data_IF_863303240561
#
_entry.id   IF_863303240561
#
_cell.length_a   1.000
_cell.length_b   1.000
_cell.length_c   1.000
_cell.angle_alpha   90.00
_cell.angle_beta   90.00
_cell.angle_gamma   90.00
#
_symmetry.space_group_name_H-M   'P 1'
#
loop_
_entity.id
_entity.type
_entity.pdbx_description
1 polymer ?
#
# COMPACT_ATOMS: atom_id res chain seq x y z
N UNK A 1 22.23 5.98 3.65
CA UNK A 1 21.08 7.32 4.09
C UNK A 1 20.14 6.96 4.14
N UNK A 2 19.50 7.69 5.15
CA UNK A 2 18.31 8.24 5.65
C UNK A 2 17.12 8.30 4.23
N UNK A 3 16.28 8.05 3.84
CA UNK A 3 15.74 8.49 2.73
C UNK A 3 14.75 9.72 3.77
N UNK A 4 14.65 10.55 3.44
CA UNK A 4 14.43 12.03 4.33
C UNK A 4 12.98 12.12 3.72
N UNK A 5 11.72 11.35 3.49
CA UNK A 5 10.63 11.28 3.20
C UNK A 5 10.11 12.27 4.72
N UNK A 6 9.53 13.30 4.73
CA UNK A 6 8.74 14.15 5.43
C UNK A 6 7.86 12.96 5.88
N UNK A 7 7.74 13.32 7.25
CA UNK A 7 6.73 12.73 8.54
C UNK A 7 6.44 13.53 9.08
N UNK A 8 4.85 13.19 9.24
CA UNK A 8 4.19 14.14 10.37
C UNK A 8 3.89 13.50 11.81
N UNK A 9 3.97 14.44 12.81
CA UNK A 9 3.39 13.54 14.10
C UNK A 9 1.65 13.81 14.21
N UNK A 10 0.80 12.72 15.04
CA UNK A 10 -0.38 12.77 15.03
C UNK A 10 -0.76 11.57 15.47
N UNK A 11 -0.84 11.61 16.96
CA UNK A 11 -0.57 10.59 18.10
C UNK A 11 -1.96 9.38 17.80
N UNK A 12 -3.49 9.95 17.70
CA UNK A 12 -4.51 9.68 17.69
C UNK A 12 -4.41 9.29 16.42
N UNK A 13 -4.12 9.41 15.13
CA UNK A 13 -4.33 8.50 14.05
C UNK A 13 -3.42 8.14 13.72
N UNK A 14 -1.62 8.13 14.04
CA UNK A 14 -0.52 7.46 14.25
C UNK A 14 -1.26 5.85 14.95
N UNK A 15 -2.10 5.63 16.14
CA UNK A 15 -2.28 4.81 16.90
C UNK A 15 -3.23 4.08 16.07
N UNK A 16 -4.41 4.74 15.31
CA UNK A 16 -5.24 4.21 14.25
C UNK A 16 -3.95 3.28 13.35
N UNK A 17 -3.65 4.22 13.09
CA UNK A 17 -2.64 3.41 11.75
C UNK A 17 -1.80 1.75 12.39
N UNK A 18 -0.96 2.24 13.66
CA UNK A 18 -0.53 1.16 13.69
C UNK A 18 -0.98 -0.01 14.06
N UNK A 19 -2.51 0.50 14.61
CA UNK A 19 -3.52 -0.85 15.10
C UNK A 19 -3.88 -1.52 13.94
N UNK A 20 -4.18 -1.17 12.99
CA UNK A 20 -4.56 -1.34 11.78
C UNK A 20 -3.37 -2.73 11.34
N UNK A 21 -2.20 -1.60 10.93
CA UNK A 21 -1.27 -2.58 10.34
C UNK A 21 -1.00 -3.92 11.24
N UNK A 22 -0.86 -3.53 12.44
CA UNK A 22 -0.58 -4.84 13.75
C UNK A 22 -1.37 -6.00 13.03
N UNK A 23 -2.64 -5.72 13.16
CA UNK A 23 -3.58 -6.82 12.94
C UNK A 23 -3.01 -7.96 11.29
N UNK A 24 -2.78 -7.00 10.34
CA UNK A 24 -2.35 -7.12 8.58
C UNK A 24 -1.25 -7.79 9.20
N UNK A 25 -0.46 -7.50 9.91
CA UNK A 25 1.29 -8.45 9.94
C UNK A 25 0.94 -9.41 10.94
N UNK A 26 -0.08 -9.68 11.56
CA UNK A 26 -0.15 -10.33 12.27
C UNK A 26 -0.79 -11.91 11.61
N UNK A 27 -1.23 -11.89 10.47
CA UNK A 27 -1.85 -12.89 9.33
C UNK A 27 -0.73 -12.96 8.34
N UNK A 28 0.30 -11.87 8.73
CA UNK A 28 1.61 -12.58 7.51
C UNK A 28 2.25 -12.89 7.35
N UNK A 29 2.90 -13.56 6.23
CA UNK A 29 4.55 -13.90 6.46
C UNK A 29 5.54 -13.50 7.61
N UNK A 30 5.36 -12.36 7.83
CA UNK A 30 6.51 -11.21 8.92
C UNK A 30 5.38 -11.04 10.48
N UNK A 31 4.65 -12.10 10.66
CA UNK A 31 3.46 -12.56 12.00
C UNK A 31 4.64 -12.43 13.18
N UNK A 32 5.66 -12.56 12.97
CA UNK A 32 6.74 -12.93 14.60
C UNK A 32 7.56 -12.19 14.43
N UNK A 33 7.61 -10.58 13.30
CA UNK A 33 8.37 -9.55 13.38
C UNK A 33 7.64 -8.35 13.44
N UNK A 34 6.81 -8.29 14.15
CA UNK A 34 5.53 -6.81 14.13
C UNK A 34 6.92 -6.02 14.78
N UNK A 35 7.62 -6.08 15.91
CA UNK A 35 8.22 -5.47 16.61
C UNK A 35 9.73 -4.47 15.58
N UNK A 36 9.59 -5.34 14.39
CA UNK A 36 10.72 -5.02 13.34
C UNK A 36 10.26 -3.35 12.05
N UNK A 37 8.30 -3.29 12.50
CA UNK A 37 8.18 -2.61 11.71
C UNK A 37 8.14 -1.46 12.26
N UNK A 38 8.58 0.10 10.98
CA UNK A 38 8.25 1.15 11.18
C UNK A 38 6.87 1.86 10.38
N UNK A 39 6.06 2.33 11.37
CA UNK A 39 4.99 2.73 10.18
C UNK A 39 5.13 4.26 10.44
N UNK A 40 5.14 5.06 9.62
CA UNK A 40 5.25 6.78 9.67
C UNK A 40 3.83 7.61 8.82
N UNK A 41 3.28 8.16 9.37
CA UNK A 41 2.40 8.71 8.18
C UNK A 41 3.45 10.22 7.75
N UNK A 42 2.86 10.42 6.54
CA UNK A 42 3.43 11.63 5.95
C UNK A 42 2.44 12.53 4.70
N UNK A 43 2.88 13.74 4.60
CA UNK A 43 1.90 14.60 3.70
C UNK A 43 2.74 14.63 2.52
N UNK A 44 2.47 13.27 1.69
CA UNK A 44 2.79 13.42 0.56
C UNK A 44 2.01 14.45 -0.74
N UNK A 45 3.03 15.22 -1.22
CA UNK A 45 2.41 15.96 -2.00
C UNK A 45 1.29 15.82 -3.58
N UNK A 46 1.56 14.39 -3.41
CA UNK A 46 0.63 13.96 -4.49
C UNK A 46 -0.17 13.51 -3.83
N UNK A 47 -1.97 13.94 -4.09
CA UNK A 47 -2.81 13.03 -3.50
C UNK A 47 -3.40 11.65 -3.65
N UNK A 48 -3.12 11.44 -4.33
CA UNK A 48 -2.83 10.00 -5.27
C UNK A 48 -1.59 8.81 -4.50
N UNK A 49 -0.86 9.36 -4.31
CA UNK A 49 -0.01 8.37 -3.27
C UNK A 49 -0.67 8.35 -1.54
N UNK A 50 -1.18 6.91 -1.81
CA UNK A 50 -1.86 6.44 -0.11
C UNK A 50 -1.33 5.94 0.77
N UNK A 51 0.37 5.45 0.04
CA UNK A 51 1.08 4.24 1.37
C UNK A 51 2.36 4.55 0.50
N UNK A 52 3.65 4.11 1.00
CA UNK A 52 4.51 3.73 0.42
C UNK A 52 5.28 2.66 1.61
N UNK A 53 6.11 1.41 0.41
CA UNK A 53 7.09 0.61 1.27
C UNK A 53 8.20 0.88 0.64
N UNK A 54 9.09 1.13 1.39
CA UNK A 54 10.56 1.42 1.06
C UNK A 54 11.71 0.13 1.36
N UNK A 55 11.30 -0.85 1.96
CA UNK A 55 12.24 -1.86 2.58
C UNK A 55 12.45 -1.24 3.98
N UNK A 56 12.98 -3.03 4.44
CA UNK A 56 13.00 -2.63 5.71
C UNK A 56 12.53 -2.55 6.83
N UNK A 57 10.86 -2.99 6.93
CA UNK A 57 9.23 -3.04 6.97
C UNK A 57 9.36 -1.32 7.59
N UNK A 58 9.53 -0.76 7.04
CA UNK A 58 9.47 0.79 6.55
C UNK A 58 8.02 1.42 5.79
N UNK A 59 7.27 1.22 6.40
CA UNK A 59 5.81 1.91 5.47
C UNK A 59 5.51 3.38 6.03
N UNK A 60 5.14 4.24 5.28
CA UNK A 60 4.44 5.29 4.84
C UNK A 60 3.28 5.67 4.70
N UNK A 61 2.32 6.10 5.55
CA UNK A 61 1.10 6.71 5.02
C UNK A 61 0.11 7.97 4.60
N UNK A 62 -0.19 8.09 3.58
CA UNK A 62 -1.29 9.50 3.79
C UNK A 62 -1.37 9.80 5.31
N UNK A 63 -0.85 10.69 5.93
CA UNK A 63 -1.77 11.71 6.75
C UNK A 63 -2.57 11.85 6.67
N UNK A 64 -3.17 12.38 5.58
CA UNK A 64 -4.67 12.81 4.63
C UNK A 64 -5.64 11.74 4.77
N UNK A 65 -4.85 9.97 4.17
CA UNK A 65 -6.12 9.13 4.29
C UNK A 65 -6.65 8.96 5.64
N UNK A 66 -4.70 8.66 6.65
CA UNK A 66 -5.33 8.51 7.54
C UNK A 66 -6.59 9.27 8.95
N UNK A 67 -6.67 10.55 8.69
CA UNK A 67 -7.31 11.42 8.84
C UNK A 67 -8.49 11.10 8.85
N UNK A 68 -8.68 10.91 7.89
CA UNK A 68 -10.38 10.43 6.91
C UNK A 68 -10.48 8.96 7.40
N UNK A 69 -9.41 8.15 7.53
CA UNK A 69 -10.03 6.75 7.82
C UNK A 69 -10.60 6.33 9.43
N UNK A 70 -10.29 7.44 10.38
CA UNK A 70 -10.03 7.51 11.37
C UNK A 70 -11.81 8.74 11.74
N UNK A 71 -12.23 9.27 10.56
CA UNK A 71 -13.89 9.75 10.71
C UNK A 71 -15.23 8.68 9.69
N UNK A 72 -14.28 8.31 8.95
CA UNK A 72 -15.38 7.44 7.72
C UNK A 72 -14.97 6.37 7.72
N UNK A 73 -15.95 5.05 7.60
CA UNK A 73 -16.04 3.55 7.17
C UNK A 73 -15.24 3.33 6.15
N UNK A 74 -15.28 4.23 5.24
CA UNK A 74 -15.16 3.77 3.59
C UNK A 74 -13.56 3.96 3.69
N UNK A 75 -13.03 5.00 4.23
CA UNK A 75 -11.56 5.50 3.80
C UNK A 75 -10.87 4.30 5.29
N UNK A 76 -11.49 4.26 6.33
CA UNK A 76 -10.86 2.80 7.06
C UNK A 76 -10.62 1.63 6.04
N UNK A 77 -11.57 1.51 5.57
CA UNK A 77 -11.40 0.12 4.23
C UNK A 77 -10.09 0.07 3.34
N UNK A 78 -10.08 1.50 2.74
CA UNK A 78 -8.81 2.66 2.07
C UNK A 78 -7.57 2.05 2.71
N UNK A 79 -8.02 2.66 3.74
CA UNK A 79 -6.50 2.74 4.70
C UNK A 79 -6.16 1.02 5.13
N UNK A 80 -6.85 0.03 5.48
CA UNK A 80 -6.77 -1.54 5.39
C UNK A 80 -6.11 -1.65 3.94
N UNK A 81 -6.65 -1.63 2.97
CA UNK A 81 -6.44 -2.04 1.91
C UNK A 81 -4.80 -1.20 1.32
N UNK A 82 -4.61 -0.11 1.84
CA UNK A 82 -2.78 0.41 1.51
C UNK A 82 -2.58 0.12 2.49
N UNK A 83 -2.52 -0.67 3.32
CA UNK A 83 -1.62 -1.10 4.82
C UNK A 83 -1.52 -2.54 3.93
N UNK A 84 -2.40 -3.93 3.68
CA UNK A 84 -2.33 -5.31 3.09
C UNK A 84 -1.21 -5.13 2.40
N UNK A 85 -1.61 -4.37 1.45
CA UNK A 85 -0.96 -3.49 0.00
C UNK A 85 0.76 -3.46 0.76
N UNK A 86 0.66 -2.59 1.22
CA UNK A 86 2.27 -2.42 1.67
C UNK A 86 2.96 -3.24 2.57
N UNK A 87 2.23 -4.17 3.65
CA UNK A 87 2.66 -4.91 3.96
C UNK A 87 2.73 -6.10 2.84
N UNK A 88 2.06 -6.92 1.82
CA UNK A 88 2.48 -7.48 1.14
C UNK A 88 3.95 -6.68 -0.17
N UNK A 89 4.23 -5.78 0.04
CA UNK A 89 5.37 -5.55 -0.35
C UNK A 89 6.96 -5.81 0.12
N UNK A 90 7.25 -5.65 1.83
CA UNK A 90 7.27 -5.82 2.23
C UNK A 90 7.99 -7.58 2.46
N UNK A 91 6.64 -7.80 2.31
CA UNK A 91 7.13 -10.19 2.87
C UNK A 91 7.29 -10.81 1.46
N UNK A 92 6.90 -9.69 0.29
CA UNK A 92 7.19 -10.38 -1.05
C UNK A 92 8.75 -9.92 -1.50
N UNK A 93 9.43 -9.03 -0.66
CA UNK A 93 10.83 -8.46 -0.10
C UNK A 93 10.83 -7.28 -1.63
N UNK A 94 10.31 -7.23 -2.25
CA UNK A 94 10.31 -6.22 -3.33
C UNK A 94 10.99 -5.27 -3.25
N UNK A 95 10.91 -4.66 -2.27
CA UNK A 95 12.70 -3.28 -2.24
C UNK A 95 13.61 -3.90 -1.78
N UNK A 96 13.10 -5.21 -1.41
CA UNK A 96 15.20 -5.80 -1.70
C UNK A 96 15.47 -6.27 -2.61
N UNK A 97 14.67 -6.79 -3.54
CA UNK A 97 15.19 -7.63 -4.88
C UNK A 97 15.36 -6.44 -6.02
N UNK A 98 15.24 -5.33 -5.54
CA UNK A 98 15.69 -3.82 -6.63
C UNK A 98 17.14 -3.42 -6.02
N UNK A 99 17.27 -4.09 -4.89
CA UNK A 99 18.88 -3.67 -4.76
C UNK A 99 18.74 -2.21 -3.87
N UNK A 100 19.61 -2.05 -2.76
CA UNK A 100 19.61 -0.88 -2.36
C UNK A 100 20.05 0.64 -2.96
N UNK A 101 20.05 0.51 -4.18
CA UNK A 101 19.49 1.83 -5.37
C UNK A 101 18.21 2.05 -5.43
N UNK A 102 17.54 1.80 -3.93
CA UNK A 102 16.08 2.45 -4.34
C UNK A 102 15.73 4.51 -4.25
N UNK A 103 16.94 5.16 -4.50
CA UNK A 103 16.83 6.13 -4.73
C UNK A 103 17.98 6.63 -5.73
N UNK A 104 17.14 6.16 -7.43
CA UNK A 104 17.85 6.75 -8.83
C UNK A 104 17.36 7.61 -9.44
N UNK A 105 17.71 8.71 -9.57
CA UNK A 105 17.00 9.47 -10.67
C UNK A 105 16.28 8.97 -11.81
N UNK A 106 16.91 7.79 -12.65
CA UNK A 106 16.50 7.00 -13.95
C UNK A 106 15.46 6.19 -13.43
N UNK A 107 14.91 6.71 -11.97
CA UNK A 107 13.60 5.15 -11.97
C UNK A 107 12.39 5.80 -12.00
N UNK A 108 11.64 7.23 -11.90
CA UNK A 108 11.13 7.66 -11.50
C UNK A 108 10.36 7.60 -13.27
N UNK A 109 9.39 7.10 -13.31
CA UNK A 109 8.42 6.79 -14.36
C UNK A 109 8.22 8.16 -14.73
N UNK A 110 7.61 8.23 -16.08
CA UNK A 110 7.92 9.49 -16.64
C UNK A 110 5.98 10.24 -16.42
N UNK A 111 6.50 11.25 -15.27
CA UNK A 111 4.91 12.14 -14.92
C UNK A 111 5.24 12.13 -13.08
N UNK A 112 6.68 11.27 -12.93
CA UNK A 112 6.80 11.56 -11.08
C UNK A 112 8.50 12.40 -10.69
N UNK A 113 8.44 13.15 -10.23
CA UNK A 113 9.90 14.08 -9.74
C UNK A 113 9.68 13.59 -8.53
N UNK A 114 11.25 13.72 -8.19
CA UNK A 114 11.39 13.64 -6.58
C UNK A 114 10.90 15.04 -5.67
N UNK A 115 10.33 15.91 -6.37
CA UNK A 115 9.52 17.10 -6.14
C UNK A 115 8.12 17.01 -6.03
N UNK A 116 7.56 15.95 -6.66
CA UNK A 116 6.18 15.81 -6.74
C UNK A 116 5.89 15.24 -5.18
N UNK A 117 6.69 14.40 -5.13
CA UNK A 117 6.55 13.45 -3.42
C UNK A 117 7.49 14.01 -2.17
N UNK A 118 7.98 15.26 -2.57
CA UNK A 118 8.39 16.12 -1.33
C UNK A 118 10.01 15.65 -0.99
N UNK A 119 10.12 15.06 -1.84
CA UNK A 119 11.64 14.35 -1.17
C UNK A 119 13.04 14.90 -1.56
N UNK A 120 14.26 15.16 -1.45
CA UNK A 120 14.96 15.61 -1.62
C UNK A 120 15.45 15.66 -3.22
N UNK A 121 16.12 16.32 -3.97
CA UNK A 121 16.68 16.07 -5.28
C UNK A 121 17.25 15.15 -5.68
N UNK A 122 18.06 14.32 -4.49
CA UNK A 122 18.78 13.07 -4.78
C UNK A 122 18.27 12.16 -4.34
N UNK A 123 16.91 11.71 -4.06
CA UNK A 123 16.40 10.64 -3.93
C UNK A 123 15.30 10.42 -4.83
N UNK A 124 15.37 9.38 -5.59
CA UNK A 124 14.30 9.13 -6.28
C UNK A 124 13.87 7.54 -5.93
N UNK A 125 12.43 7.52 -6.08
CA UNK A 125 11.48 6.36 -6.27
C UNK A 125 11.48 5.25 -7.34
N UNK A 126 11.89 4.15 -6.70
CA UNK A 126 11.31 3.48 -7.90
C UNK A 126 10.02 2.71 -7.85
N UNK A 127 9.17 2.79 -8.83
CA UNK A 127 8.06 2.21 -9.23
C UNK A 127 7.84 0.78 -9.16
N UNK A 128 7.57 -0.03 -8.58
CA UNK A 128 7.67 -1.45 -8.74
C UNK A 128 7.25 -2.23 -10.30
N UNK A 129 7.31 -3.10 -10.79
CA UNK A 129 6.63 -3.65 -11.77
C UNK A 129 5.39 -3.64 -11.79
N UNK A 130 4.46 -4.02 -12.98
CA UNK A 130 3.34 -4.45 -12.96
C UNK A 130 3.14 -5.60 -12.19
N UNK A 131 3.76 -6.68 -12.43
CA UNK A 131 4.38 -8.37 -11.82
C UNK A 131 4.01 -8.32 -10.25
N UNK A 132 4.68 -7.35 -10.01
CA UNK A 132 5.12 -7.15 -8.25
C UNK A 132 3.94 -6.02 -7.83
N UNK A 133 3.29 -5.41 -8.68
CA UNK A 133 1.85 -4.88 -8.09
C UNK A 133 1.26 -5.39 -7.80
N UNK A 134 0.43 -6.72 -8.43
CA UNK A 134 -0.26 -7.46 -8.77
C UNK A 134 0.27 -8.57 -7.78
N UNK A 135 1.25 -9.01 -7.32
CA UNK A 135 1.90 -10.00 -6.68
C UNK A 135 1.23 -8.91 -5.15
N UNK A 136 1.63 -7.88 -4.93
CA UNK A 136 1.24 -7.34 -3.53
C UNK A 136 -0.22 -7.30 -3.65
N UNK A 137 -1.03 -6.82 -4.65
CA UNK A 137 -2.45 -7.36 -4.63
C UNK A 137 -2.99 -8.47 -4.03
N UNK A 138 -2.64 -9.48 -4.78
CA UNK A 138 -2.97 -10.93 -4.73
C UNK A 138 -2.73 -11.24 -2.97
N UNK A 139 -1.32 -10.88 -2.60
CA UNK A 139 -0.77 -11.25 -0.91
C UNK A 139 -1.90 -10.48 -0.51
N UNK A 140 -2.00 -9.15 -0.58
CA UNK A 140 -2.66 -8.45 0.12
C UNK A 140 -4.23 -8.83 0.48
N UNK A 141 -4.82 -9.34 -0.39
CA UNK A 141 -6.05 -10.01 -0.40
C UNK A 141 -5.95 -10.80 0.01
N UNK A 142 -5.01 -12.19 0.25
CA UNK A 142 -4.98 -13.34 0.58
C UNK A 142 -4.80 -12.94 2.70
N UNK A 143 -4.07 -11.59 3.17
CA UNK A 143 -4.51 -11.32 4.35
C UNK A 143 -5.45 -10.47 4.62
N UNK A 144 -6.15 -10.10 3.76
CA UNK A 144 -7.52 -9.78 4.17
C UNK A 144 -8.91 -10.59 4.18
N UNK A 145 -8.35 -11.63 3.37
CA UNK A 145 -9.32 -13.15 4.21
C UNK A 145 -8.88 -13.68 5.32
N UNK A 146 -7.87 -14.13 5.50
CA UNK A 146 -7.28 -14.54 6.71
C UNK A 146 -7.94 -13.75 7.87
N UNK A 147 -8.21 -12.32 7.80
CA UNK A 147 -8.82 -11.56 8.85
C UNK A 147 -10.33 -11.75 8.83
N UNK A 148 -11.04 -12.49 8.10
CA UNK A 148 -12.43 -12.45 7.73
C UNK A 148 -12.90 -11.87 7.16
N UNK A 149 -11.87 -10.59 6.35
CA UNK A 149 -12.83 -9.54 5.92
C UNK A 149 -13.30 -9.73 4.54
N UNK A 150 -14.52 -9.42 4.34
CA UNK A 150 -15.32 -9.36 2.94
C UNK A 150 -14.35 -9.27 1.49
N UNK A 151 -14.07 -9.53 0.49
CA UNK A 151 -13.06 -9.16 0.03
C UNK A 151 -14.26 -8.49 -1.29
N UNK A 152 -14.79 -8.99 -1.29
CA UNK A 152 -15.97 -7.68 -2.32
C UNK A 152 -15.86 -5.82 -2.22
N UNK A 153 -15.13 -5.33 -0.79
CA UNK A 153 -14.84 -4.64 0.18
C UNK A 153 -13.38 -4.06 -1.09
N UNK A 154 -12.69 -4.88 -1.02
CA UNK A 154 -11.40 -4.63 -2.04
C UNK A 154 -11.42 -4.72 -3.02
N UNK A 155 -12.57 -5.08 -3.59
CA UNK A 155 -13.03 -4.80 -5.42
C UNK A 155 -13.95 -3.54 -5.69
N UNK A 156 -14.83 -3.72 -4.54
CA UNK A 156 -15.36 -1.97 -4.57
C UNK A 156 -14.88 -0.99 -4.31
N UNK A 157 -13.44 -0.73 -3.83
CA UNK A 157 -12.40 0.13 -3.50
C UNK A 157 -11.94 0.29 -5.46
N UNK A 158 -11.49 -1.10 -5.52
CA UNK A 158 -10.82 -0.72 -7.18
C UNK A 158 -11.74 -0.20 -7.90
N UNK A 159 -13.17 -0.96 -7.85
CA UNK A 159 -14.26 -0.03 -9.00
C UNK A 159 -14.26 1.58 -8.81
N UNK A 160 -14.28 1.99 -7.56
CA UNK A 160 -14.33 3.55 -6.96
C UNK A 160 -13.10 3.95 -7.72
N UNK A 161 -12.20 3.39 -8.09
CA UNK A 161 -10.96 4.49 -8.48
C UNK A 161 -11.26 4.21 -10.21
N UNK A 162 -11.65 3.12 -10.58
CA UNK A 162 -12.21 3.41 -12.02
C UNK A 162 -13.24 4.09 -12.26
N UNK A 163 -14.25 4.56 -11.47
CA UNK A 163 -15.64 5.41 -11.53
C UNK A 163 -14.69 6.75 -11.76
N UNK A 164 -13.70 7.25 -10.74
CA UNK A 164 -13.18 8.37 -11.08
C UNK A 164 -12.51 8.68 -12.34
N UNK A 165 -12.28 7.88 -12.82
CA UNK A 165 -11.44 8.12 -13.95
C UNK A 165 -10.03 8.03 -13.47
N UNK A 166 -9.76 7.11 -12.66
CA UNK A 166 -8.30 6.73 -12.17
C UNK A 166 -7.61 5.16 -12.56
N UNK A 167 -7.35 5.80 -14.33
CA UNK A 167 -6.85 4.46 -14.65
C UNK A 167 -5.73 4.15 -14.16
N UNK A 168 -5.13 4.54 -13.07
CA UNK A 168 -3.88 3.96 -12.76
C UNK A 168 -2.69 5.12 -13.06
N UNK A 169 -1.56 4.40 -12.83
CA UNK A 169 -0.56 4.30 -13.72
C UNK A 169 -0.04 3.08 -14.83
N UNK A 170 1.69 3.70 -15.46
CA UNK A 170 2.20 2.65 -15.99
C UNK A 170 2.13 1.18 -15.36
N UNK A 171 2.93 1.41 -13.63
CA UNK A 171 2.60 0.64 -12.86
C UNK A 171 1.63 0.02 -11.68
N UNK A 172 0.63 0.80 -11.89
CA UNK A 172 -0.60 0.28 -10.97
C UNK A 172 -2.26 0.56 -12.28
N UNK A 173 -1.58 -0.57 -12.89
CA UNK A 173 -3.12 -0.37 -13.83
C UNK A 173 -4.07 -0.49 -12.88
N UNK A 174 -5.17 0.18 -12.96
CA UNK A 174 -6.71 -0.29 -11.71
C UNK A 174 -7.22 -1.39 -13.11
N UNK A 175 -7.38 -1.05 -13.96
CA UNK A 175 -8.50 -2.23 -15.06
C UNK A 175 -7.43 -3.73 -14.82
N UNK A 176 -6.36 -3.76 -14.25
CA UNK A 176 -5.53 -5.38 -14.06
C UNK A 176 -5.73 -6.02 -12.71
N UNK A 177 -5.70 -4.73 -11.95
CA UNK A 177 -5.74 -5.06 -10.43
C UNK A 177 -7.19 -5.70 -10.17
N UNK A 178 -8.13 -4.71 -10.93
CA UNK A 178 -9.03 -5.19 -10.50
C UNK A 178 -10.09 -6.39 -11.04
N UNK A 179 -9.67 -6.74 -12.12
CA UNK A 179 -9.49 -8.23 -13.10
C UNK A 179 -9.09 -9.10 -11.94
N UNK A 180 -7.99 -8.60 -11.81
CA UNK A 180 -7.52 -9.92 -10.68
C UNK A 180 -8.09 -10.26 -9.72
N UNK A 181 -8.38 -8.64 -8.56
CA UNK A 181 -8.91 -9.07 -7.23
C UNK A 181 -10.63 -9.92 -7.46
N UNK A 182 -11.27 -9.88 -8.53
CA UNK A 182 -12.59 -10.37 -8.82
C UNK A 182 -12.19 -12.02 -9.36
N UNK A 183 -10.77 -12.09 -9.65
CA UNK A 183 -11.04 -13.50 -10.36
C UNK A 183 -10.79 -14.16 -8.60
N UNK A 184 -10.07 -13.62 -7.66
CA UNK A 184 -9.99 -13.98 -6.58
C UNK A 184 -11.29 -14.27 -6.11
N UNK A 185 -11.83 -13.05 -5.70
CA UNK A 185 -13.04 -13.59 -5.24
C UNK A 185 -14.11 -14.16 -5.21
N UNK A 186 -14.09 -14.55 -6.61
CA UNK A 186 -15.30 -15.06 -7.38
C UNK A 186 -14.98 -17.21 -7.12
N UNK A 187 -13.37 -17.24 -6.83
CA UNK A 187 -12.92 -18.56 -6.48
C UNK A 187 -13.47 -18.88 -5.14
N UNK A 188 -13.07 -17.96 -4.27
CA UNK A 188 -13.45 -18.45 -2.71
C UNK A 188 -15.33 -18.17 -2.53
N UNK A 189 -15.85 -17.66 -3.01
CA UNK A 189 -17.55 -18.08 -3.49
C UNK A 189 -17.63 -19.44 -3.59
N UNK A 190 -16.82 -20.23 -5.02
CA UNK A 190 -16.69 -21.29 -4.64
C UNK A 190 -16.88 -22.79 -3.65
N UNK A 191 -15.21 -22.12 -3.43
CA UNK A 191 -15.02 -22.65 -2.35
C UNK A 191 -16.10 -23.00 -1.24
N UNK A 192 -16.63 -22.46 -1.26
CA UNK A 192 -17.44 -22.31 0.48
C UNK A 192 -16.89 -21.61 1.46
N UNK A 193 -15.60 -20.78 1.16
CA UNK A 193 -15.26 -20.20 2.25
C UNK A 193 -15.25 -18.77 2.97
N UNK A 194 -16.42 -18.64 2.53
CA UNK A 194 -18.11 -17.60 2.48
C UNK A 194 -19.17 -17.81 2.96
#
# INVERSE_FOLDING_TARGET
>A
MRANIPTVSDDAVELLVRNEAAQIIAVSEDKDRLSDYQIFLSDFPREDILGMSIGKRRIYISHKLAKLASKRVSYLWLLRQTLAHEVAHETAGHAMQNGLTWFNRRTLGPGISSVDVGLPQSVTLRNYSVDKELEADSKGLGYWERLGWDCRIWVRILEGFEKQNYAGDVFHPTEKRLQQARGICLREEKDGVI
#
